data_IF_947330938550
#
_entry.id   IF_947330938550
#
_cell.length_a   1.000
_cell.length_b   1.000
_cell.length_c   1.000
_cell.angle_alpha   90.00
_cell.angle_beta   90.00
_cell.angle_gamma   90.00
#
_symmetry.space_group_name_H-M   'P 1'
#
loop_
_entity.id
_entity.type
_entity.pdbx_description
1 polymer ?
#
# COMPACT_ATOMS: atom_id res chain seq x y z
N UNK A 1 -16.88 5.37 -16.57
CA UNK A 1 -16.56 5.83 -15.00
C UNK A 1 -16.06 4.34 -14.42
N UNK A 2 -15.10 4.08 -14.41
CA UNK A 2 -14.93 2.95 -13.88
C UNK A 2 -14.33 3.38 -12.40
N UNK A 3 -15.01 3.34 -11.28
CA UNK A 3 -14.61 3.23 -10.18
C UNK A 3 -13.56 2.84 -9.83
N UNK A 4 -12.30 3.17 -8.93
CA UNK A 4 -11.12 2.29 -8.58
C UNK A 4 -12.16 0.78 -7.73
N UNK A 5 -11.17 -0.40 -7.94
CA UNK A 5 -11.67 -1.35 -7.99
C UNK A 5 -11.66 -1.59 -6.42
N UNK A 6 -12.96 -1.73 -5.91
CA UNK A 6 -12.63 -1.65 -4.30
C UNK A 6 -11.95 -2.41 -3.70
N UNK A 7 -11.78 -3.88 -4.07
CA UNK A 7 -11.10 -4.74 -4.14
C UNK A 7 -9.25 -4.63 -3.92
N UNK A 8 -9.18 -3.49 -4.81
CA UNK A 8 -7.66 -3.44 -5.08
C UNK A 8 -7.46 -2.40 -4.37
N UNK A 9 -8.34 -1.50 -3.64
CA UNK A 9 -8.06 -0.56 -2.45
C UNK A 9 -8.05 -1.39 -1.04
N UNK A 10 -8.74 -2.41 -0.81
CA UNK A 10 -8.52 -3.07 0.19
C UNK A 10 -6.89 -3.57 0.34
N UNK A 11 -6.78 -4.52 -0.99
CA UNK A 11 -5.38 -4.81 -0.60
C UNK A 11 -3.91 -3.81 -0.80
N UNK A 12 -4.50 -3.00 -0.83
CA UNK A 12 -3.41 -1.78 -0.76
C UNK A 12 -3.12 -1.43 0.63
N UNK A 13 -4.45 -1.15 1.10
CA UNK A 13 -4.48 -0.53 2.58
C UNK A 13 -4.00 -1.67 3.81
N UNK A 14 -4.54 -3.25 3.49
CA UNK A 14 -3.39 -4.29 4.36
C UNK A 14 -2.85 -3.93 3.93
N UNK A 15 -1.58 -4.38 2.64
CA UNK A 15 -0.35 -4.28 2.46
C UNK A 15 0.37 -3.28 3.14
N UNK A 16 0.04 -2.02 2.73
CA UNK A 16 0.70 -0.70 3.80
C UNK A 16 0.37 -1.03 5.43
N UNK A 17 -0.48 -1.22 5.91
CA UNK A 17 -0.77 -1.42 7.48
C UNK A 17 0.34 -2.64 7.73
N UNK A 18 0.09 -3.51 6.99
CA UNK A 18 0.61 -4.96 7.53
C UNK A 18 2.88 -4.51 7.49
N UNK A 19 3.07 -3.65 6.38
CA UNK A 19 4.57 -3.20 6.75
C UNK A 19 4.70 -2.25 7.60
N UNK A 20 4.21 -1.35 7.41
CA UNK A 20 4.44 0.22 8.11
C UNK A 20 3.75 0.15 9.54
N UNK A 21 2.63 -0.94 9.54
CA UNK A 21 2.06 -0.74 11.10
C UNK A 21 1.07 1.18 11.05
N UNK A 22 0.98 1.28 10.45
CA UNK A 22 -0.21 2.64 10.01
C UNK A 22 -1.47 2.28 9.89
N UNK A 23 -2.11 3.07 11.10
CA UNK A 23 -3.29 3.28 11.73
C UNK A 23 -4.45 3.13 10.11
N UNK A 24 -5.49 1.95 9.99
CA UNK A 24 -6.25 2.02 8.99
C UNK A 24 -6.80 3.26 8.57
N UNK A 25 -7.01 4.23 8.96
CA UNK A 25 -7.50 5.41 8.78
C UNK A 25 -6.72 6.27 8.19
N UNK A 26 -5.41 6.23 8.54
CA UNK A 26 -3.98 6.95 8.34
C UNK A 26 -3.96 6.36 6.86
N UNK A 27 -4.00 5.32 6.25
CA UNK A 27 -4.02 4.52 5.07
C UNK A 27 -4.69 4.75 4.04
N UNK A 28 -5.92 4.85 4.46
CA UNK A 28 -7.16 5.35 3.70
C UNK A 28 -7.53 6.60 3.09
N UNK A 29 -6.87 7.40 4.18
CA UNK A 29 -6.65 8.98 3.78
C UNK A 29 -5.98 9.22 2.61
N UNK A 30 -5.11 8.77 2.43
CA UNK A 30 -3.86 8.84 1.03
C UNK A 30 -4.67 8.85 -0.09
N UNK A 31 -4.48 9.50 -0.74
CA UNK A 31 -4.25 9.76 -2.21
C UNK A 31 -4.22 8.49 -2.67
N UNK A 32 -4.79 8.19 -3.68
CA UNK A 32 -4.71 6.81 -4.25
C UNK A 32 -3.14 6.64 -5.11
N UNK A 33 -2.52 8.19 -5.63
CA UNK A 33 -1.13 8.18 -5.81
C UNK A 33 -0.19 7.77 -5.23
N UNK A 34 -0.16 8.08 -3.96
CA UNK A 34 0.81 8.44 -2.52
C UNK A 34 0.44 6.50 -2.20
N UNK A 35 -0.66 6.16 -1.93
CA UNK A 35 -0.96 4.74 -1.92
C UNK A 35 -0.13 3.77 -2.60
N UNK A 36 -0.02 4.17 -3.42
CA UNK A 36 0.57 3.03 -4.67
C UNK A 36 2.09 3.66 -5.03
N UNK A 37 2.59 4.89 -4.57
CA UNK A 37 4.18 4.47 -3.72
C UNK A 37 4.42 4.15 -3.29
N UNK A 38 3.93 4.09 -1.75
CA UNK A 38 4.02 2.95 -0.27
C UNK A 38 3.96 2.12 -0.86
N UNK A 39 3.73 1.35 -1.52
CA UNK A 39 2.79 0.29 -2.39
C UNK A 39 4.62 -0.55 -2.69
N UNK A 40 4.79 0.67 -3.81
CA UNK A 40 6.04 0.30 -4.19
C UNK A 40 7.28 0.56 -3.84
N UNK A 41 7.45 1.26 -2.74
CA UNK A 41 9.06 1.16 -1.95
C UNK A 41 8.79 0.32 -0.78
N UNK A 42 7.11 -0.29 -0.18
CA UNK A 42 7.61 -1.55 0.17
C UNK A 42 7.79 -3.35 -0.44
N UNK A 43 7.53 -2.76 -1.60
CA UNK A 43 8.12 -3.76 -2.00
C UNK A 43 9.18 -3.98 -3.10
N UNK A 44 10.10 -2.50 -3.09
CA UNK A 44 11.25 -2.97 -3.28
C UNK A 44 12.36 -3.11 -1.70
N UNK A 45 12.08 -2.62 -0.91
CA UNK A 45 12.36 -3.02 0.69
C UNK A 45 12.27 -4.53 0.90
N UNK A 46 11.51 -4.92 0.40
CA UNK A 46 11.20 -6.30 0.64
C UNK A 46 12.40 -7.13 -0.41
N UNK A 47 11.99 -7.00 -1.76
CA UNK A 47 13.08 -7.63 -2.65
C UNK A 47 14.46 -7.47 -2.40
N UNK A 48 14.97 -6.04 -2.22
CA UNK A 48 16.72 -5.91 -1.39
C UNK A 48 17.21 -6.67 -0.21
N UNK A 49 15.87 -7.27 0.65
CA UNK A 49 15.99 -7.83 2.06
C UNK A 49 16.01 -9.21 1.00
N UNK A 50 15.46 -10.05 0.70
CA UNK A 50 15.27 -10.90 0.36
C UNK A 50 16.70 -11.62 -0.63
N UNK A 51 17.24 -10.78 -1.13
CA UNK A 51 18.34 -10.59 -2.25
C UNK A 51 19.74 -10.82 -1.09
N UNK A 52 19.35 -10.69 -0.15
CA UNK A 52 20.84 -11.04 1.04
C UNK A 52 20.90 -11.96 1.81
#
# INVERSE_FOLDING_TARGET
MMGYPLERLREEVAYIAYHFHWPYEQVVALDHRERQQWVTEIARINQRLNEG
#
